data_IF_038135162219
#
_entry.id   IF_038135162219
#
_cell.length_a   1.000
_cell.length_b   1.000
_cell.length_c   1.000
_cell.angle_alpha   90.00
_cell.angle_beta   90.00
_cell.angle_gamma   90.00
#
_symmetry.space_group_name_H-M   'P 1'
#
loop_
_entity.id
_entity.type
_entity.pdbx_description
1 polymer ?
#
# COMPACT_ATOMS: atom_id res chain seq x y z
N UNK A 1 -5.51 7.35 -27.21
CA UNK A 1 -6.00 7.33 -25.29
C UNK A 1 -4.78 7.45 -24.76
N UNK A 2 -4.45 8.12 -23.78
CA UNK A 2 -3.27 8.53 -23.00
C UNK A 2 -2.74 7.67 -22.58
N UNK A 3 -1.53 6.60 -22.48
CA UNK A 3 -0.99 5.78 -21.83
C UNK A 3 -0.84 6.14 -20.18
N UNK A 4 -1.44 5.53 -19.39
CA UNK A 4 -1.91 5.71 -18.09
C UNK A 4 -0.15 5.33 -17.47
N UNK A 5 0.05 5.63 -16.41
CA UNK A 5 1.20 5.59 -15.50
C UNK A 5 0.64 4.30 -15.08
N UNK A 6 2.31 3.72 -14.41
CA UNK A 6 2.06 2.35 -13.37
C UNK A 6 0.88 2.96 -12.80
N UNK A 7 1.39 3.64 -11.69
CA UNK A 7 0.33 3.69 -10.57
C UNK A 7 -0.73 4.38 -10.65
N UNK A 8 -1.37 5.29 -11.65
CA UNK A 8 -3.06 5.35 -11.99
C UNK A 8 -3.14 4.12 -12.00
N UNK A 9 -2.72 3.35 -13.18
CA UNK A 9 -3.18 1.66 -13.25
C UNK A 9 -3.61 1.01 -11.70
N UNK A 10 -2.87 1.23 -10.92
CA UNK A 10 -2.57 0.69 -9.21
C UNK A 10 -3.71 1.26 -8.66
N UNK A 11 -3.73 2.50 -8.88
CA UNK A 11 -5.10 3.66 -8.08
C UNK A 11 -6.23 3.41 -8.26
N UNK A 12 -6.41 3.21 -9.55
CA UNK A 12 -8.41 2.53 -10.24
C UNK A 12 -8.51 0.94 -10.34
N UNK A 13 -7.92 0.15 -9.96
CA UNK A 13 -7.68 -0.76 -9.60
C UNK A 13 -7.91 -1.47 -8.63
N UNK A 14 -7.87 -0.10 -7.21
CA UNK A 14 -7.96 -0.59 -5.86
C UNK A 14 -8.67 -1.33 -5.25
N UNK A 15 -8.12 -2.82 -4.53
CA UNK A 15 -9.00 -3.48 -3.73
C UNK A 15 -9.12 -3.34 -2.56
N UNK A 16 -9.95 -3.87 -1.78
CA UNK A 16 -10.27 -3.73 -0.05
C UNK A 16 -9.22 -4.79 0.46
N UNK A 17 -8.10 -4.64 1.65
CA UNK A 17 -7.28 -6.08 2.18
C UNK A 17 -8.33 -6.98 2.84
N UNK A 18 -7.84 -8.13 2.48
CA UNK A 18 -8.55 -8.93 3.70
C UNK A 18 -8.39 -8.93 5.06
N UNK A 19 -8.81 -9.73 5.73
CA UNK A 19 -9.14 -9.11 7.26
C UNK A 19 -7.69 -9.65 7.58
N UNK A 20 -7.38 -10.80 7.01
CA UNK A 20 -5.94 -11.27 7.36
C UNK A 20 -4.96 -10.44 6.81
N UNK A 21 -4.52 -9.91 5.68
CA UNK A 21 -3.99 -8.89 4.44
C UNK A 21 -3.81 -7.49 5.82
N UNK A 22 -4.80 -7.36 6.27
CA UNK A 22 -4.89 -6.11 7.51
C UNK A 22 -4.39 -6.11 8.99
N UNK A 23 -4.35 -7.72 9.45
CA UNK A 23 -3.85 -8.06 10.50
C UNK A 23 -2.13 -7.94 10.42
N UNK A 24 -1.82 -8.73 9.38
CA UNK A 24 -0.21 -8.70 8.64
C UNK A 24 0.22 -7.42 8.93
N UNK A 25 -0.12 -6.26 8.31
CA UNK A 25 -0.22 -5.11 8.07
C UNK A 25 0.16 -4.36 9.61
N UNK A 26 -0.74 -4.42 10.25
CA UNK A 26 -0.87 -3.62 11.74
C UNK A 26 -0.22 -4.39 13.00
N UNK A 27 0.31 -5.79 12.87
CA UNK A 27 1.01 -6.49 13.48
C UNK A 27 2.03 -5.83 12.96
N UNK A 28 2.48 -5.32 12.13
CA UNK A 28 4.15 -5.47 11.52
C UNK A 28 4.75 -3.50 11.61
N UNK A 29 3.15 -3.21 12.33
CA UNK A 29 3.62 -1.16 12.81
C UNK A 29 3.52 -0.88 11.32
N UNK A 30 3.17 -1.18 10.28
CA UNK A 30 3.18 -0.50 8.49
C UNK A 30 2.38 0.53 8.55
N UNK A 31 1.40 1.13 9.57
CA UNK A 31 0.76 2.21 9.78
C UNK A 31 0.85 3.70 9.21
N UNK A 32 0.45 4.45 9.05
CA UNK A 32 -0.15 5.82 9.47
C UNK A 32 -1.05 6.48 10.00
N UNK A 33 -0.52 6.97 11.24
CA UNK A 33 -1.63 8.03 11.82
C UNK A 33 -2.18 9.51 11.34
N UNK A 34 -2.75 9.13 10.09
CA UNK A 34 -3.63 9.92 9.60
C UNK A 34 -5.10 9.76 9.10
N UNK A 35 -5.51 8.80 10.40
CA UNK A 35 -7.02 8.74 10.80
C UNK A 35 -7.40 10.02 11.16
N UNK A 36 -8.62 10.34 11.22
CA UNK A 36 -9.30 10.93 12.36
C UNK A 36 -9.02 10.69 13.47
N UNK A 37 -8.74 11.76 14.27
CA UNK A 37 -7.92 11.86 15.71
C UNK A 37 -6.96 10.83 15.98
N UNK A 38 -6.33 10.54 14.78
CA UNK A 38 -4.89 10.07 15.12
C UNK A 38 -5.01 8.62 14.48
N UNK A 39 -6.13 7.90 14.90
CA UNK A 39 -6.08 6.82 14.17
C UNK A 39 -5.14 6.12 13.27
N UNK A 40 -4.53 4.61 13.55
CA UNK A 40 -3.81 3.93 12.70
C UNK A 40 -4.39 3.09 11.62
N UNK A 41 -3.91 3.50 10.43
CA UNK A 41 -4.62 3.28 9.29
C UNK A 41 -3.51 2.29 8.73
N UNK A 42 -3.81 0.93 7.67
CA UNK A 42 -2.49 0.51 7.01
C UNK A 42 -1.99 1.24 6.21
N UNK A 43 -0.47 1.40 6.09
CA UNK A 43 0.37 1.96 5.10
C UNK A 43 0.24 1.12 3.79
N UNK A 44 -0.09 0.11 3.42
CA UNK A 44 -0.30 -0.84 2.79
C UNK A 44 -1.61 -0.63 1.87
N UNK A 45 -1.93 -0.91 0.97
CA UNK A 45 -3.00 -1.53 -0.06
C UNK A 45 -3.02 -2.17 -0.91
N UNK A 46 -4.24 -2.76 -1.63
CA UNK A 46 -3.71 -3.90 -2.41
C UNK A 46 -4.67 -3.36 -3.62
N UNK A 47 -3.62 -3.58 -4.91
CA UNK A 47 -4.69 -3.45 -5.99
C UNK A 47 -4.80 -5.09 -6.47
N UNK A 48 -5.60 -4.98 -7.44
CA UNK A 48 -5.79 -6.42 -8.54
C UNK A 48 -5.39 -6.03 -10.13
N UNK A 49 -4.77 -6.23 -10.50
CA UNK A 49 -4.17 -6.45 -12.11
C UNK A 49 -4.30 -8.26 -12.81
N UNK A 50 -5.22 -8.05 -13.42
CA UNK A 50 -5.16 -9.41 -14.31
C UNK A 50 -5.46 -10.45 -13.45
N UNK A 51 -6.09 -10.46 -12.59
CA UNK A 51 -6.62 -11.42 -11.39
C UNK A 51 -5.26 -11.54 -10.76
N UNK A 52 -4.21 -10.58 -10.58
CA UNK A 52 -3.20 -10.75 -9.79
C UNK A 52 -3.18 -9.77 -8.71
N UNK A 53 -2.50 -10.00 -7.50
CA UNK A 53 -2.83 -8.89 -6.37
C UNK A 53 -1.18 -8.36 -6.50
N UNK A 54 -1.58 -7.03 -6.31
CA UNK A 54 -0.41 -6.18 -6.00
C UNK A 54 -0.71 -5.52 -4.94
N UNK A 55 0.77 -5.28 -4.22
CA UNK A 55 0.73 -4.61 -2.90
C UNK A 55 1.31 -2.83 -2.52
N UNK A 56 0.63 -2.24 -2.01
CA UNK A 56 1.44 -0.71 -2.62
C UNK A 56 1.61 -0.18 -1.21
N UNK A 57 2.60 0.76 -1.17
CA UNK A 57 2.90 1.62 0.03
C UNK A 57 3.71 2.85 -0.87
N UNK A 58 2.82 4.23 -0.05
CA UNK A 58 3.15 5.31 -0.59
C UNK A 58 3.02 6.66 0.14
N UNK A 59 3.77 7.90 0.24
CA UNK A 59 3.32 9.23 0.42
C UNK A 59 2.74 9.61 -0.63
N UNK A 60 2.91 10.83 -0.72
CA UNK A 60 2.68 12.05 -1.75
C UNK A 60 4.01 12.33 -2.58
N UNK A 61 5.16 11.70 -1.76
CA UNK A 61 6.52 12.22 -2.58
C UNK A 61 6.93 11.10 -3.21
N UNK A 62 6.37 9.37 -2.85
CA UNK A 62 7.11 8.20 -3.73
C UNK A 62 6.37 7.32 -2.89
N UNK A 63 6.09 6.51 -4.22
CA UNK A 63 5.51 4.83 -3.72
C UNK A 63 6.53 4.00 -4.35
N UNK A 64 6.08 2.84 -3.75
CA UNK A 64 6.45 1.12 -3.71
C UNK A 64 5.49 0.34 -4.02
N UNK A 65 5.68 -0.82 -5.11
CA UNK A 65 4.50 -2.41 -5.26
C UNK A 65 5.34 -3.22 -4.74
N UNK A 66 4.86 -4.48 -4.52
CA UNK A 66 5.40 -5.77 -4.09
C UNK A 66 3.98 -6.90 -4.31
N UNK A 67 4.40 -7.58 -5.27
CA UNK A 67 3.74 -8.93 -5.24
C UNK A 67 3.41 -9.67 -3.86
N UNK A 68 3.71 -9.41 -2.78
CA UNK A 68 3.16 -9.43 -1.56
C UNK A 68 3.46 -8.49 -0.55
N UNK A 69 1.78 -8.70 0.43
CA UNK A 69 2.04 -7.99 1.49
C UNK A 69 3.10 -7.96 2.30
N UNK A 70 3.86 -8.80 2.78
CA UNK A 70 5.64 -8.69 3.15
C UNK A 70 6.53 -7.54 2.34
N UNK A 71 6.55 -7.87 0.82
CA UNK A 71 7.11 -7.18 0.47
C UNK A 71 6.98 -5.83 0.47
N UNK A 72 5.70 -5.21 -0.01
CA UNK A 72 5.26 -3.77 0.73
C UNK A 72 5.33 -3.59 1.61
N UNK A 73 5.36 -4.06 2.96
CA UNK A 73 5.67 -3.66 4.41
C UNK A 73 7.07 -3.81 4.81
N UNK A 74 7.71 -4.55 3.84
CA UNK A 74 9.40 -4.39 3.65
C UNK A 74 9.92 -3.24 3.11
N UNK A 75 9.04 -2.57 1.88
CA UNK A 75 9.80 -1.35 1.26
C UNK A 75 9.06 -0.20 1.83
N UNK A 76 8.29 -0.52 2.89
CA UNK A 76 7.07 0.91 3.70
C UNK A 76 8.71 1.03 4.78
N UNK A 77 9.20 -0.01 5.52
CA UNK A 77 10.09 0.85 6.76
C UNK A 77 11.42 0.64 6.11
N UNK A 78 11.46 0.28 5.15
CA UNK A 78 12.65 0.40 4.30
C UNK A 78 12.69 1.88 4.18
N UNK A 79 11.87 2.35 2.76
CA UNK A 79 11.73 3.87 1.86
C UNK A 79 10.59 4.19 2.33
N UNK A 80 9.29 4.24 1.70
CA UNK A 80 8.26 4.67 1.94
C UNK A 80 8.20 5.78 3.40
N UNK A 81 8.56 4.97 4.34
CA UNK A 81 8.44 5.88 5.44
C UNK A 81 8.92 6.90 6.06
N UNK A 82 10.28 6.98 5.16
CA UNK A 82 11.19 8.09 5.23
C UNK A 82 10.95 9.07 4.08
N UNK A 83 9.76 8.84 3.19
CA UNK A 83 9.27 10.15 2.29
C UNK A 83 7.85 10.41 2.57
N UNK A 84 7.76 10.49 4.06
CA UNK A 84 6.69 10.87 4.89
C UNK A 84 6.93 12.48 4.73
#
# INVERSE_FOLDING_TARGET
MAKKSHFQVLKENKKPLSKAERDVVMKAKAVWHHGPNGEKTPAVWKSEINGKPVYVTNTHRAYQDAPTVKGAISKFHKTIKGTA
#
